data_IF_311071369131
#
_entry.id   IF_311071369131
#
_cell.length_a   1.000
_cell.length_b   1.000
_cell.length_c   1.000
_cell.angle_alpha   90.00
_cell.angle_beta   90.00
_cell.angle_gamma   90.00
#
_symmetry.space_group_name_H-M   'P 1'
#
loop_
_entity.id
_entity.type
_entity.pdbx_description
1 polymer ?
#
# COMPACT_ATOMS: atom_id res chain seq x y z
N UNK A 1 -10.73 -36.30 -9.03
CA UNK A 1 -10.78 -35.14 -8.91
C UNK A 1 -9.83 -34.58 -7.78
N UNK A 2 -9.35 -33.72 -8.78
CA UNK A 2 -8.35 -32.94 -7.63
C UNK A 2 -9.53 -31.96 -6.27
N UNK A 3 -9.18 -31.81 -5.13
CA UNK A 3 -10.33 -31.19 -3.95
C UNK A 3 -9.97 -29.84 -4.37
N UNK A 4 -11.13 -29.04 -4.17
CA UNK A 4 -11.11 -27.40 -4.47
C UNK A 4 -10.61 -27.08 -3.24
N UNK A 5 -9.35 -25.54 -3.64
CA UNK A 5 -8.86 -24.99 -3.05
C UNK A 5 -10.02 -24.76 -1.61
N UNK A 6 -11.20 -24.39 -1.30
CA UNK A 6 -11.99 -24.48 -0.20
C UNK A 6 -12.01 -26.09 0.52
N UNK A 7 -12.46 -26.92 -0.35
CA UNK A 7 -12.40 -28.20 0.15
C UNK A 7 -10.72 -28.71 0.87
N UNK A 8 -10.24 -28.31 0.46
CA UNK A 8 -8.57 -28.17 0.95
C UNK A 8 -8.19 -27.48 2.05
N UNK A 9 -9.05 -26.36 2.41
CA UNK A 9 -8.46 -25.74 3.65
C UNK A 9 -9.45 -26.26 4.27
N UNK A 10 -10.55 -26.81 4.12
CA UNK A 10 -11.63 -27.31 5.01
C UNK A 10 -11.70 -28.78 5.68
N UNK A 11 -11.24 -29.27 4.91
CA UNK A 11 -10.31 -31.13 5.64
C UNK A 11 -9.17 -30.72 6.25
N UNK A 12 -8.21 -29.79 6.01
CA UNK A 12 -7.15 -29.09 7.27
C UNK A 12 -7.49 -28.74 8.49
N UNK A 13 -8.49 -27.62 8.63
CA UNK A 13 -9.36 -27.14 9.83
C UNK A 13 -9.99 -28.08 10.74
N UNK A 14 -11.04 -28.83 9.72
CA UNK A 14 -10.88 -30.14 10.53
C UNK A 14 -10.81 -31.04 11.29
N UNK A 15 -9.75 -31.04 10.62
CA UNK A 15 -8.27 -32.42 10.81
C UNK A 15 -7.74 -31.78 12.28
N UNK A 16 -7.38 -30.34 12.52
CA UNK A 16 -7.15 -29.12 13.40
C UNK A 16 -8.17 -29.55 14.77
N UNK A 17 -9.34 -29.20 14.63
CA UNK A 17 -10.77 -29.08 15.30
C UNK A 17 -10.64 -30.70 15.68
N UNK A 18 -10.51 -31.38 15.20
CA UNK A 18 -10.65 -33.14 15.92
C UNK A 18 -9.55 -33.30 16.67
N UNK A 19 -8.53 -32.34 16.82
CA UNK A 19 -7.44 -32.86 17.25
C UNK A 19 -6.41 -34.11 17.22
N UNK A 20 -6.41 -33.97 15.81
CA UNK A 20 -5.47 -35.08 14.81
C UNK A 20 -4.07 -34.30 14.90
N UNK A 21 -3.39 -34.96 15.50
CA UNK A 21 -1.71 -34.22 15.27
C UNK A 21 -1.22 -34.54 14.04
N UNK A 22 -0.48 -33.77 13.17
CA UNK A 22 0.25 -33.24 12.71
C UNK A 22 0.64 -34.18 12.13
N UNK A 23 1.11 -34.79 10.86
CA UNK A 23 1.89 -35.65 9.77
C UNK A 23 3.18 -35.81 10.85
N UNK A 24 3.98 -36.72 11.10
CA UNK A 24 5.62 -36.83 11.20
C UNK A 24 5.87 -35.68 10.65
N UNK A 25 7.54 -35.21 10.98
CA UNK A 25 8.29 -34.18 10.04
C UNK A 25 7.24 -32.55 9.82
N UNK A 26 6.16 -33.02 9.70
CA UNK A 26 5.24 -32.08 8.88
C UNK A 26 5.75 -29.82 9.68
N UNK A 27 6.21 -30.13 10.75
CA UNK A 27 6.77 -28.46 11.33
C UNK A 27 8.20 -28.05 10.85
N UNK A 28 9.04 -29.29 10.51
CA UNK A 28 10.37 -29.34 9.77
C UNK A 28 10.04 -29.17 8.88
N UNK A 29 9.08 -29.43 7.47
CA UNK A 29 8.70 -29.08 6.26
C UNK A 29 8.35 -27.61 6.47
N UNK A 30 7.52 -27.36 7.09
CA UNK A 30 6.92 -25.92 6.89
C UNK A 30 8.10 -25.11 6.98
N UNK A 31 8.96 -25.36 8.39
CA UNK A 31 10.12 -24.34 8.34
C UNK A 31 11.12 -24.73 7.48
N UNK A 32 11.29 -25.40 6.65
CA UNK A 32 12.55 -25.59 5.73
C UNK A 32 11.77 -24.60 4.86
N UNK A 33 10.59 -24.80 4.15
CA UNK A 33 9.82 -24.05 3.31
C UNK A 33 9.20 -22.47 3.93
N UNK A 34 10.12 -21.88 4.86
CA UNK A 34 9.20 -20.41 5.09
C UNK A 34 8.33 -20.15 5.35
N UNK A 35 7.37 -21.33 5.86
CA UNK A 35 6.13 -20.95 6.10
C UNK A 35 5.61 -20.81 7.27
N UNK A 36 5.11 -19.47 7.84
CA UNK A 36 4.35 -19.50 9.22
C UNK A 36 3.15 -20.69 9.14
N UNK A 37 3.07 -20.98 10.85
CA UNK A 37 1.95 -21.87 10.99
C UNK A 37 0.70 -20.62 11.11
N UNK A 38 -0.08 -21.04 10.67
CA UNK A 38 -1.27 -19.84 10.47
C UNK A 38 -2.27 -20.50 11.87
N UNK A 39 -2.46 -20.09 12.68
CA UNK A 39 -3.79 -20.23 13.72
C UNK A 39 -5.02 -20.71 12.74
N UNK A 40 -6.05 -21.51 14.12
CA UNK A 40 -7.48 -22.15 13.37
C UNK A 40 -8.04 -21.08 13.05
N UNK A 41 -8.40 -19.69 13.44
CA UNK A 41 -9.02 -18.37 13.06
C UNK A 41 -8.77 -18.00 12.23
N UNK A 42 -7.29 -18.02 11.54
CA UNK A 42 -6.87 -17.70 10.30
C UNK A 42 -7.76 -18.50 9.26
N UNK A 43 -7.22 -19.68 9.65
CA UNK A 43 -7.97 -20.85 8.72
C UNK A 43 -9.63 -20.63 8.39
N UNK A 44 -10.65 -20.41 9.36
CA UNK A 44 -11.60 -20.20 9.73
C UNK A 44 -12.00 -18.52 9.05
N UNK A 45 -11.45 -17.68 9.24
CA UNK A 45 -11.62 -16.66 8.27
C UNK A 45 -11.16 -16.93 6.57
N UNK A 46 -9.89 -17.48 6.56
CA UNK A 46 -9.73 -17.38 5.03
C UNK A 46 -10.79 -18.88 4.46
N UNK A 47 -11.29 -19.46 4.88
CA UNK A 47 -12.69 -20.43 4.25
C UNK A 47 -13.25 -19.44 4.02
N UNK A 48 -14.35 -18.25 4.94
CA UNK A 48 -15.37 -17.59 5.03
C UNK A 48 -14.62 -16.44 3.58
N UNK A 49 -13.43 -16.17 3.96
CA UNK A 49 -13.23 -15.07 2.31
C UNK A 49 -13.34 -16.13 0.84
N UNK A 50 -12.86 -16.91 0.89
CA UNK A 50 -12.88 -17.93 -0.24
C UNK A 50 -14.61 -17.85 -0.60
N UNK A 51 -15.22 -18.23 0.24
CA UNK A 51 -16.77 -18.18 0.04
C UNK A 51 -17.37 -17.44 -0.72
N UNK A 52 -17.29 -16.21 0.18
CA UNK A 52 -17.67 -15.09 0.27
C UNK A 52 -17.29 -14.31 -1.46
N UNK A 53 -15.95 -14.73 -2.06
CA UNK A 53 -15.53 -14.12 -3.17
C UNK A 53 -15.71 -15.47 -3.75
N UNK A 54 -16.35 -16.32 -4.00
CA UNK A 54 -16.08 -17.69 -5.30
C UNK A 54 -14.84 -17.85 -5.66
N UNK A 55 -14.06 -18.03 -4.92
CA UNK A 55 -12.51 -18.34 -5.04
C UNK A 55 -12.11 -19.51 -4.88
N UNK A 56 -12.40 -20.69 -6.36
CA UNK A 56 -12.38 -22.31 -6.11
C UNK A 56 -10.85 -22.84 -6.17
N UNK A 57 -10.02 -21.96 -7.05
CA UNK A 57 -9.03 -22.53 -7.41
C UNK A 57 -7.40 -21.59 -7.19
N UNK A 58 -6.10 -22.08 -7.01
CA UNK A 58 -4.98 -20.90 -6.72
C UNK A 58 -5.04 -20.37 -7.71
N UNK A 59 -5.30 -20.18 -8.60
CA UNK A 59 -5.29 -19.11 -10.29
C UNK A 59 -6.08 -18.27 -9.75
N UNK A 60 -7.50 -18.34 -9.20
CA UNK A 60 -8.75 -17.72 -8.83
C UNK A 60 -7.62 -16.62 -7.72
N UNK A 61 -7.24 -17.05 -6.46
CA UNK A 61 -6.79 -16.50 -5.38
C UNK A 61 -5.18 -15.54 -6.23
N UNK A 62 -4.63 -16.17 -6.98
CA UNK A 62 -3.55 -14.95 -7.65
C UNK A 62 -3.84 -13.87 -8.35
N UNK A 63 -5.10 -14.61 -9.64
CA UNK A 63 -5.95 -13.30 -9.99
C UNK A 63 -6.55 -12.33 -8.77
N UNK A 64 -7.11 -12.42 -8.12
CA UNK A 64 -7.33 -11.80 -6.63
C UNK A 64 -5.77 -11.12 -6.50
N UNK A 65 -5.32 -11.45 -6.14
CA UNK A 65 -4.27 -10.57 -5.56
C UNK A 65 -3.26 -9.93 -6.34
N UNK A 66 -3.14 -10.05 -7.58
CA UNK A 66 -2.59 -9.22 -8.92
C UNK A 66 -3.92 -8.11 -8.84
N UNK A 67 -5.17 -8.27 -8.91
CA UNK A 67 -6.14 -7.31 -9.15
C UNK A 67 -5.77 -6.19 -8.06
N UNK A 68 -5.73 -6.58 -6.83
CA UNK A 68 -5.75 -5.87 -5.66
C UNK A 68 -3.81 -4.94 -5.69
N UNK A 69 -2.86 -5.83 -5.78
CA UNK A 69 -1.54 -4.90 -6.38
C UNK A 69 -1.91 -3.88 -7.00
N UNK A 70 -2.00 -4.19 -8.25
CA UNK A 70 -2.41 -3.14 -9.77
C UNK A 70 -3.57 -1.73 -8.74
N UNK A 71 -4.59 -2.13 -7.90
CA UNK A 71 -5.18 -1.09 -7.80
C UNK A 71 -4.50 -0.01 -6.66
N UNK A 72 -3.32 -0.83 -5.41
CA UNK A 72 -2.89 -0.45 -4.24
C UNK A 72 -1.34 0.53 -4.87
N UNK A 73 -1.29 -0.53 -6.29
CA UNK A 73 0.22 0.32 -7.04
C UNK A 73 0.06 1.82 -7.43
N UNK A 74 -1.14 1.59 -8.18
CA UNK A 74 -1.76 3.04 -8.93
C UNK A 74 -2.24 3.99 -7.83
N UNK A 75 -3.06 3.42 -6.67
CA UNK A 75 -3.26 4.72 -5.64
C UNK A 75 -1.83 5.38 -4.96
N UNK A 76 -0.54 4.27 -5.28
CA UNK A 76 0.55 4.68 -4.43
C UNK A 76 1.49 5.46 -5.48
N UNK A 77 1.28 5.35 -6.67
CA UNK A 77 1.84 6.65 -7.42
C UNK A 77 0.90 7.62 -7.59
N UNK A 78 0.23 7.87 -7.56
CA UNK A 78 -0.34 8.85 -7.15
C UNK A 78 -0.33 9.75 -6.46
N UNK A 79 -0.09 8.88 -4.77
CA UNK A 79 0.16 9.49 -3.65
C UNK A 79 1.48 9.93 -3.98
N UNK A 80 2.68 9.27 -4.52
CA UNK A 80 3.75 9.91 -4.57
C UNK A 80 3.90 11.32 -5.49
N UNK A 81 2.54 10.93 -6.47
CA UNK A 81 2.97 12.48 -7.75
C UNK A 81 2.69 13.71 -6.65
N UNK A 82 1.49 13.61 -5.84
CA UNK A 82 0.75 14.53 -5.07
C UNK A 82 1.99 15.22 -3.87
N UNK A 83 2.86 13.91 -3.15
CA UNK A 83 3.80 14.28 -2.00
C UNK A 83 5.35 15.35 -2.73
N UNK A 84 5.43 14.49 -4.53
CA UNK A 84 6.53 15.44 -5.06
C UNK A 84 5.82 16.90 -5.33
N UNK A 85 4.55 17.09 -5.55
CA UNK A 85 4.11 18.18 -5.92
C UNK A 85 3.84 19.02 -4.62
N UNK A 86 4.01 18.62 -3.49
CA UNK A 86 3.90 19.66 -2.33
C UNK A 86 5.18 19.70 -1.94
N UNK A 87 6.25 18.83 -1.87
CA UNK A 87 7.65 18.97 -1.79
C UNK A 87 8.21 20.57 -2.58
N UNK A 88 7.53 20.24 -4.03
CA UNK A 88 7.84 21.38 -5.04
C UNK A 88 7.61 22.74 -4.13
N UNK A 89 6.69 23.00 -3.63
CA UNK A 89 5.79 23.81 -3.18
C UNK A 89 6.51 24.04 -2.24
N UNK A 90 6.55 23.18 -1.01
CA UNK A 90 7.19 23.52 0.10
C UNK A 90 9.11 24.42 -0.21
N UNK A 91 9.55 23.76 -1.07
CA UNK A 91 11.08 23.90 -1.04
C UNK A 91 10.63 25.84 -2.11
N UNK A 92 10.14 26.25 -2.57
CA UNK A 92 9.74 27.48 -3.35
C UNK A 92 9.52 28.02 -2.15
N UNK A 93 8.38 28.18 -1.40
CA UNK A 93 8.43 28.36 0.41
C UNK A 93 9.51 29.01 0.80
N UNK A 94 10.55 27.60 0.99
CA UNK A 94 11.43 27.87 1.53
C UNK A 94 12.77 29.23 1.04
N UNK A 95 12.47 29.02 -0.04
CA UNK A 95 13.39 29.96 -1.23
C UNK A 95 12.91 31.34 -1.25
N UNK A 96 11.56 31.74 -1.06
CA UNK A 96 10.99 33.03 -0.48
C UNK A 96 11.54 33.31 0.69
N UNK A 97 11.24 32.50 1.51
CA UNK A 97 11.96 33.16 3.09
C UNK A 97 13.41 33.32 3.17
N UNK A 98 14.28 32.83 2.30
CA UNK A 98 15.40 32.91 2.47
C UNK A 98 15.79 33.96 1.12
N UNK A 99 15.05 34.46 0.20
CA UNK A 99 15.28 35.91 -0.16
C UNK A 99 14.80 36.78 0.73
N UNK A 100 13.48 36.66 1.31
CA UNK A 100 13.35 37.96 2.53
C UNK A 100 14.08 38.03 3.20
N UNK A 101 14.56 36.63 3.59
CA UNK A 101 15.76 37.22 5.33
C UNK A 101 17.15 37.69 4.77
N UNK A 102 17.57 37.66 3.64
CA UNK A 102 18.32 37.95 2.90
C UNK A 102 18.56 39.36 2.10
N UNK A 103 17.27 39.73 1.88
CA UNK A 103 17.16 41.19 0.66
C UNK A 103 18.18 42.21 1.55
N UNK A 104 17.95 42.41 3.42
CA UNK A 104 19.03 43.51 3.70
C UNK A 104 19.78 43.33 3.14
N UNK A 105 20.91 42.19 3.19
CA UNK A 105 22.31 41.99 3.30
C UNK A 105 22.72 42.19 1.55
N UNK A 106 21.83 42.02 0.85
CA UNK A 106 22.03 42.19 -0.80
C UNK A 106 21.14 43.63 -0.89
N UNK A 107 20.52 44.23 -0.19
CA UNK A 107 20.37 45.77 -0.52
C UNK A 107 22.47 46.39 0.08
N UNK A 108 22.81 45.74 0.87
CA UNK A 108 23.86 46.54 1.71
C UNK A 108 25.09 46.65 0.56
N UNK A 109 24.85 44.96 -0.32
CA UNK A 109 25.93 44.68 -1.08
C UNK A 109 25.76 45.70 -2.33
N UNK A 110 24.70 46.05 -2.91
CA UNK A 110 24.30 46.82 -3.51
C UNK A 110 24.31 48.43 -3.64
N UNK A 111 24.41 48.60 -2.11
CA UNK A 111 24.91 50.48 -1.67
C UNK A 111 26.00 50.51 -1.91
N UNK A 112 27.11 49.95 -1.79
CA UNK A 112 28.68 50.03 -1.94
C UNK A 112 28.95 50.29 -3.73
N UNK A 113 29.25 51.76 -3.51
CA UNK A 113 29.50 52.32 -4.92
C UNK A 113 30.75 52.06 -5.40
N UNK A 114 31.99 51.87 -3.81
CA UNK A 114 33.36 51.51 -4.34
C UNK A 114 33.60 50.19 -5.06
N UNK A 115 34.27 49.59 -5.74
CA UNK A 115 34.46 48.39 -6.43
C UNK A 115 35.41 47.85 -5.11
N UNK A 116 36.45 48.15 -4.48
CA UNK A 116 37.08 47.80 -3.75
C UNK A 116 36.41 47.30 -2.25
N UNK A 117 35.22 48.16 -1.83
CA UNK A 117 34.36 47.20 -0.51
C UNK A 117 33.45 46.76 -1.00
N UNK A 118 33.00 47.11 -2.41
CA UNK A 118 32.07 46.10 -3.11
C UNK A 118 32.55 44.75 -2.99
N UNK A 119 33.52 44.37 -3.23
CA UNK A 119 34.32 43.07 -3.56
C UNK A 119 34.81 42.39 -1.94
N UNK A 120 35.53 43.41 -0.86
CA UNK A 120 35.50 43.00 0.23
C UNK A 120 34.48 41.84 1.08
N UNK A 121 33.28 43.22 0.73
CA UNK A 121 31.98 42.37 1.25
C UNK A 121 31.44 41.25 0.20
N UNK A 122 31.68 41.23 -0.73
CA UNK A 122 31.18 39.72 -1.30
C UNK A 122 31.67 38.98 -0.97
N UNK A 123 33.25 38.89 -0.77
CA UNK A 123 34.11 38.13 -0.34
C UNK A 123 33.79 37.80 1.33
N UNK A 124 33.34 38.43 1.90
CA UNK A 124 32.58 37.92 3.35
C UNK A 124 31.39 37.09 3.43
N UNK A 125 30.14 37.34 2.29
CA UNK A 125 29.37 37.24 2.64
C UNK A 125 28.79 35.85 0.78
N UNK A 126 30.31 35.78 0.28
CA UNK A 126 29.85 35.07 -0.72
C UNK A 126 29.00 33.72 -0.73
N UNK A 127 28.89 33.29 0.35
CA UNK A 127 27.71 31.97 0.39
C UNK A 127 26.59 32.25 0.38
N UNK A 128 26.21 33.39 0.83
CA UNK A 128 24.82 33.95 1.41
C UNK A 128 24.09 34.57 -0.28
N UNK A 129 24.74 35.56 -0.60
CA UNK A 129 24.74 35.97 -1.99
C UNK A 129 24.80 35.18 -3.26
N UNK A 130 25.30 34.42 -2.87
CA UNK A 130 25.40 33.07 -4.43
C UNK A 130 23.88 32.53 -4.12
N UNK A 131 24.08 32.16 -2.73
CA UNK A 131 22.25 31.04 -2.70
C UNK A 131 21.40 32.13 -2.66
N UNK A 132 21.58 33.59 -2.28
CA UNK A 132 20.31 34.31 -2.78
C UNK A 132 20.29 34.24 -4.05
N UNK A 133 20.98 34.73 -5.11
CA UNK A 133 20.91 35.11 -6.60
C UNK A 133 20.54 33.50 -7.27
N UNK A 134 20.51 31.94 -6.54
CA UNK A 134 19.88 30.96 -6.72
C UNK A 134 18.46 30.74 -6.67
N UNK A 135 18.45 31.00 -5.37
CA UNK A 135 17.13 31.42 -5.39
C UNK A 135 16.04 32.17 -5.95
N UNK A 136 16.37 33.45 -6.63
CA UNK A 136 15.93 34.07 -7.14
C UNK A 136 16.16 34.11 -8.16
N UNK A 137 16.89 33.29 -9.03
CA UNK A 137 16.70 32.93 -10.11
C UNK A 137 15.68 31.56 -10.55
N UNK A 138 15.74 30.85 -9.62
CA UNK A 138 14.65 29.81 -9.65
C UNK A 138 13.38 30.93 -9.16
N UNK A 139 13.07 31.13 -8.07
CA UNK A 139 12.08 31.75 -8.14
C UNK A 139 10.92 32.85 -8.95
N UNK A 140 11.64 33.31 -10.06
CA UNK A 140 11.92 34.15 -11.25
C UNK A 140 10.05 33.66 -11.93
N UNK A 141 10.52 32.56 -11.86
CA UNK A 141 10.08 31.11 -13.07
C UNK A 141 8.66 31.06 -12.29
N UNK A 142 8.64 31.47 -10.99
CA UNK A 142 7.22 31.00 -10.36
C UNK A 142 6.58 32.64 -9.89
N UNK A 143 6.98 33.42 -10.25
CA UNK A 143 5.92 34.91 -9.79
C UNK A 143 4.97 35.18 -10.29
N UNK A 144 4.35 35.71 -9.86
CA UNK A 144 2.67 35.70 -10.19
C UNK A 144 2.80 37.19 -11.70
N UNK A 145 1.52 37.70 -11.95
CA UNK A 145 1.51 38.68 -12.91
C UNK A 145 2.48 39.65 -12.70
N UNK A 146 2.22 40.07 -11.23
CA UNK A 146 3.10 41.20 -10.73
C UNK A 146 3.80 41.48 -10.28
N UNK A 147 5.10 40.22 -10.47
CA UNK A 147 6.39 40.04 -10.15
C UNK A 147 6.38 39.60 -8.59
N UNK A 148 5.30 39.46 -7.78
CA UNK A 148 5.49 38.84 -6.54
C UNK A 148 5.57 37.52 -6.60
N UNK A 149 5.51 36.86 -5.11
CA UNK A 149 5.81 35.44 -4.82
C UNK A 149 4.38 35.41 -4.61
N UNK A 150 3.41 34.72 -4.87
CA UNK A 150 2.61 34.07 -4.55
C UNK A 150 2.42 33.15 -3.20
N UNK A 151 2.46 33.36 -1.99
CA UNK A 151 2.74 32.57 -1.12
C UNK A 151 1.34 32.46 -0.70
N UNK A 152 0.08 33.56 -0.63
CA UNK A 152 -0.83 32.66 -0.45
C UNK A 152 -1.50 32.04 -1.07
N UNK A 153 -1.80 32.16 -2.71
CA UNK A 153 -1.73 30.99 -3.39
C UNK A 153 -1.02 29.73 -3.01
N UNK A 154 0.06 28.88 -2.89
CA UNK A 154 0.72 28.42 -2.17
C UNK A 154 0.24 27.87 -1.14
N UNK A 155 0.25 28.51 -0.27
CA UNK A 155 -0.56 28.09 0.98
C UNK A 155 -1.69 27.28 1.07
N UNK A 156 -2.50 27.99 0.10
CA UNK A 156 -3.71 27.41 -0.46
C UNK A 156 -3.47 25.85 -0.64
N UNK A 157 -2.84 26.11 -1.95
CA UNK A 157 -2.33 24.62 -2.67
C UNK A 157 -1.85 23.32 -1.90
N UNK A 158 -1.11 23.97 -1.43
CA UNK A 158 -0.37 23.43 0.03
C UNK A 158 -1.43 22.16 0.72
N UNK A 159 -2.28 23.06 1.34
CA UNK A 159 -3.31 22.44 2.05
C UNK A 159 -4.38 21.53 1.36
N UNK A 160 -4.76 22.09 0.05
CA UNK A 160 -5.22 21.16 -0.82
C UNK A 160 -4.40 19.84 -1.37
N UNK A 161 -3.31 19.84 -1.45
CA UNK A 161 -2.23 18.84 -1.85
C UNK A 161 -2.49 17.77 -0.29
N UNK A 162 -2.44 18.51 0.62
CA UNK A 162 -2.91 17.48 2.24
C UNK A 162 -3.78 16.83 2.36
N UNK A 163 -4.80 17.56 2.00
CA UNK A 163 -6.04 16.50 2.14
C UNK A 163 -6.50 15.98 1.19
N UNK A 164 -5.94 16.04 -0.44
CA UNK A 164 -6.02 15.45 -1.07
C UNK A 164 -5.35 13.93 -1.07
N UNK A 165 -3.94 14.27 -0.12
CA UNK A 165 -3.03 12.89 -0.28
C UNK A 165 -3.42 11.92 0.96
N UNK A 166 -4.21 12.41 1.97
CA UNK A 166 -5.31 11.97 3.27
C UNK A 166 -5.94 11.65 2.86
N UNK A 167 -7.24 11.82 1.54
CA UNK A 167 -8.31 11.18 1.07
C UNK A 167 -7.91 10.07 0.63
N UNK A 168 -6.75 10.45 -0.67
CA UNK A 168 -6.23 8.63 -1.76
C UNK A 168 -5.61 7.70 -0.44
N UNK A 169 -4.67 7.98 1.20
CA UNK A 169 -4.06 7.33 2.00
C UNK A 169 -5.75 6.07 2.25
N UNK A 170 -7.11 6.99 2.43
CA UNK A 170 -8.00 6.47 3.26
C UNK A 170 -9.12 5.58 2.72
N UNK A 171 -8.57 6.13 1.31
CA UNK A 171 -9.40 5.55 0.05
C UNK A 171 -8.56 4.27 -0.40
N UNK A 172 -7.36 4.24 0.15
CA UNK A 172 -5.86 2.87 -0.78
C UNK A 172 -6.42 2.32 0.89
N UNK A 173 -6.45 2.23 2.07
CA UNK A 173 -6.12 1.55 3.45
C UNK A 173 -7.12 0.26 3.19
N UNK A 174 -8.42 0.36 2.80
CA UNK A 174 -9.19 -0.98 2.53
C UNK A 174 -8.17 -2.28 1.37
N UNK A 175 -7.94 -1.34 1.00
CA UNK A 175 -7.41 -2.73 -0.48
C UNK A 175 -6.10 -3.18 0.02
N UNK A 176 -5.52 -2.27 0.73
CA UNK A 176 -4.21 -2.58 1.23
C UNK A 176 -4.48 -4.02 2.17
N UNK A 177 -5.62 -3.48 3.66
CA UNK A 177 -5.92 -4.81 4.33
C UNK A 177 -6.12 -5.23 3.73
N UNK A 178 -7.21 -5.62 2.97
CA UNK A 178 -7.44 -6.97 2.19
C UNK A 178 -6.60 -7.75 1.27
N UNK A 179 -5.27 -6.90 0.67
CA UNK A 179 -4.39 -7.58 -0.01
C UNK A 179 -3.21 -8.35 0.99
N UNK A 180 -3.61 -7.61 2.55
CA UNK A 180 -2.62 -8.38 3.62
C UNK A 180 -3.89 -9.46 3.56
N UNK A 181 -4.59 -9.36 3.82
CA UNK A 181 -5.47 -10.72 4.03
C UNK A 181 -5.62 -11.61 3.43
N UNK A 182 -5.71 -11.14 1.96
CA UNK A 182 -5.70 -12.12 0.95
C UNK A 182 -4.57 -12.88 0.90
N UNK A 183 -3.04 -12.71 0.81
CA UNK A 183 -1.91 -12.92 1.15
C UNK A 183 -1.48 -14.21 2.48
N UNK A 184 -2.34 -13.71 3.44
CA UNK A 184 -3.02 -14.43 4.49
C UNK A 184 -3.35 -15.72 4.05
N UNK A 185 -4.43 -15.87 3.20
CA UNK A 185 -5.39 -16.80 2.80
C UNK A 185 -4.27 -17.83 2.05
N UNK A 186 -3.70 -17.31 1.05
CA UNK A 186 -2.65 -18.01 0.16
C UNK A 186 -1.44 -18.82 1.40
N UNK A 187 -1.62 -18.16 2.21
CA UNK A 187 -0.55 -18.97 3.24
C UNK A 187 -1.01 -20.17 3.86
N UNK A 188 -2.41 -20.14 4.40
CA UNK A 188 -3.21 -21.37 4.57
C UNK A 188 -3.55 -21.88 3.36
N UNK A 189 -3.68 -21.61 2.32
CA UNK A 189 -3.66 -22.55 1.15
C UNK A 189 -2.76 -23.13 1.14
N UNK A 190 -1.57 -22.92 1.10
CA UNK A 190 -0.49 -23.50 1.03
C UNK A 190 -0.05 -24.45 1.95
N UNK A 191 -0.48 -24.19 3.16
CA UNK A 191 -0.06 -25.30 4.58
C UNK A 191 -0.86 -26.56 4.43
N UNK A 192 -2.22 -26.19 4.08
CA UNK A 192 -2.93 -27.24 3.93
C UNK A 192 -3.05 -28.20 2.79
N UNK A 193 -2.34 -27.06 1.41
CA UNK A 193 -1.67 -28.17 0.88
C UNK A 193 -1.14 -29.34 1.21
N UNK A 194 0.05 -28.75 1.82
CA UNK A 194 1.54 -29.35 2.43
C UNK A 194 1.38 -30.42 2.43
N UNK A 195 -0.06 -30.40 4.01
CA UNK A 195 -0.64 -31.25 4.55
C UNK A 195 -0.80 -32.81 3.99
N UNK A 196 -1.57 -32.42 2.79
CA UNK A 196 -1.99 -33.56 2.03
C UNK A 196 -1.15 -34.24 1.14
N UNK A 197 -0.14 -32.78 0.25
CA UNK A 197 1.38 -33.77 -0.80
C UNK A 197 1.97 -34.75 0.69
N UNK A 198 2.04 -34.45 1.84
CA UNK A 198 2.66 -35.21 3.13
C UNK A 198 1.73 -36.45 3.34
N UNK A 199 0.78 -36.19 3.58
CA UNK A 199 0.01 -37.30 3.45
C UNK A 199 -0.69 -38.93 2.54
N UNK A 200 -0.31 -37.93 1.34
CA UNK A 200 -0.05 -38.81 -0.05
C UNK A 200 1.69 -39.41 -0.04
N UNK A 201 2.29 -39.23 0.35
CA UNK A 201 3.59 -39.82 0.59
C UNK A 201 3.84 -40.73 1.34
N UNK A 202 3.09 -40.28 2.60
CA UNK A 202 2.84 -41.20 3.78
C UNK A 202 2.06 -42.59 3.21
N UNK A 203 1.19 -42.52 2.52
CA UNK A 203 0.21 -43.89 2.43
C UNK A 203 1.42 -44.42 1.12
N UNK A 204 1.79 -43.78 -0.05
CA UNK A 204 2.75 -44.71 -0.59
C UNK A 204 3.69 -45.08 -0.32
N UNK A 205 4.35 -44.73 0.64
CA UNK A 205 5.36 -45.35 1.29
C UNK A 205 5.44 -46.75 2.27
N UNK A 206 4.35 -46.86 2.64
CA UNK A 206 3.04 -47.67 3.62
C UNK A 206 2.94 -48.99 3.05
N UNK A 207 3.21 -49.32 1.22
CA UNK A 207 2.73 -50.48 0.70
C UNK A 207 3.95 -51.18 0.64
N UNK A 208 5.16 -50.90 1.07
CA UNK A 208 6.34 -51.40 1.07
C UNK A 208 7.00 -52.39 2.66
N UNK A 209 7.08 -51.28 3.59
CA UNK A 209 7.63 -51.49 4.49
C UNK A 209 6.84 -51.87 6.22
N UNK A 210 5.75 -53.49 5.56
CA UNK A 210 5.10 -53.81 6.76
C UNK A 210 6.05 -54.90 7.07
N UNK A 211 7.13 -54.31 8.32
CA UNK A 211 7.79 -55.25 9.64
C UNK A 211 8.17 -54.50 10.55
N UNK A 212 7.94 -54.06 11.64
CA UNK A 212 8.50 -54.14 12.93
C UNK A 212 9.44 -52.80 13.40
N UNK A 213 8.84 -51.74 14.19
CA UNK A 213 9.37 -51.22 15.48
C UNK A 213 8.01 -50.79 15.56
N UNK A 214 7.81 -50.67 16.99
CA UNK A 214 6.72 -50.34 18.12
C UNK A 214 7.85 -49.14 18.50
N UNK A 215 8.05 -47.90 17.92
CA UNK A 215 8.68 -46.68 18.86
C UNK A 215 7.35 -46.62 20.02
N UNK A 216 7.54 -47.07 21.16
CA UNK A 216 7.20 -46.15 22.56
C UNK A 216 6.83 -44.55 22.41
N UNK A 217 6.03 -43.90 22.09
CA UNK A 217 6.14 -42.20 22.17
C UNK A 217 6.43 -42.16 23.79
N UNK A 218 6.92 -40.98 24.21
CA UNK A 218 6.96 -40.79 25.45
C UNK A 218 5.55 -39.82 25.57
N UNK A 219 4.77 -39.67 26.55
CA UNK A 219 3.64 -39.52 26.93
C UNK A 219 3.61 -38.07 26.77
N UNK A 220 3.33 -36.90 26.09
CA UNK A 220 3.37 -35.77 25.85
C UNK A 220 2.38 -34.82 27.12
N UNK A 221 2.83 -34.33 28.30
CA UNK A 221 2.30 -33.85 29.30
C UNK A 221 1.09 -32.95 28.84
N UNK A 222 -0.44 -32.96 28.77
CA UNK A 222 -1.02 -31.79 28.27
C UNK A 222 -0.54 -30.70 29.86
N UNK A 223 -0.18 -30.36 29.74
CA UNK A 223 -0.10 -29.28 30.88
C UNK A 223 1.01 -28.00 30.34
N UNK A 224 0.24 -26.79 29.57
CA UNK A 224 0.53 -25.60 29.39
C UNK A 224 -0.25 -25.00 28.25
N UNK A 225 -1.33 -24.88 28.13
CA UNK A 225 -2.35 -24.24 27.18
C UNK A 225 -3.62 -23.56 28.19
N UNK A 226 -3.47 -23.41 29.27
CA UNK A 226 -4.44 -23.11 30.24
C UNK A 226 -4.51 -21.22 30.57
N UNK A 227 -2.74 -21.21 30.68
CA UNK A 227 -2.69 -19.60 31.05
C UNK A 227 -2.54 -18.34 29.69
N UNK A 228 -3.26 -18.91 28.82
CA UNK A 228 -3.11 -17.57 27.53
C UNK A 228 -4.62 -17.37 27.16
N UNK A 229 -5.49 -18.08 27.88
CA UNK A 229 -6.96 -17.68 27.46
C UNK A 229 -7.62 -16.44 28.29
N UNK A 230 -7.12 -15.90 29.33
CA UNK A 230 -7.86 -14.83 30.42
C UNK A 230 -7.09 -13.64 30.07
N UNK A 231 -6.72 -12.98 29.48
CA UNK A 231 -5.96 -11.67 29.41
C UNK A 231 -7.22 -11.02 28.03
N UNK A 232 -7.40 -11.61 27.06
CA UNK A 232 -8.31 -11.09 26.49
C UNK A 232 -9.43 -10.65 25.51
N UNK A 233 -10.23 -11.20 27.12
CA UNK A 233 -11.92 -11.21 27.09
C UNK A 233 -12.16 -9.82 27.95
N UNK A 234 -11.16 -8.93 28.45
CA UNK A 234 -11.85 -7.70 28.79
C UNK A 234 -11.94 -6.43 27.67
N UNK A 235 -11.88 -6.52 26.60
CA UNK A 235 -11.13 -5.14 25.91
C UNK A 235 -12.72 -4.72 24.78
N UNK A 236 -13.86 -5.73 24.62
CA UNK A 236 -14.55 -5.81 23.58
C UNK A 236 -15.97 -5.68 24.11
N UNK A 237 -16.21 -4.28 25.19
CA UNK A 237 -18.00 -4.48 25.01
C UNK A 237 -18.19 -2.59 25.28
N UNK A 238 -18.53 -2.30 23.94
CA UNK A 238 -19.40 -1.09 23.86
C UNK A 238 -20.30 -1.22 22.61
N UNK A 239 -21.15 -1.23 22.27
CA UNK A 239 -21.82 -0.55 21.14
C UNK A 239 -22.01 -1.36 20.11
N UNK A 240 -22.84 -1.73 19.87
CA UNK A 240 -23.56 -2.39 18.37
C UNK A 240 -25.02 -1.27 18.54
N UNK A 241 -25.46 -0.64 17.56
CA UNK A 241 -26.46 0.28 17.10
C UNK A 241 -26.37 -0.42 15.70
N UNK A 242 -27.14 -0.85 15.38
CA UNK A 242 -27.80 -1.46 14.34
C UNK A 242 -28.40 -0.59 13.64
N UNK A 243 -28.27 -0.06 12.39
CA UNK A 243 -29.01 0.28 11.18
C UNK A 243 -28.77 -0.52 9.50
N UNK A 244 -29.26 -1.15 9.35
CA UNK A 244 -29.59 -1.91 8.25
C UNK A 244 -29.25 -1.20 6.71
N UNK A 245 -28.42 -1.41 6.08
CA UNK A 245 -28.43 -0.48 4.80
C UNK A 245 -29.07 -1.46 4.08
N UNK A 246 -30.29 -1.03 2.63
CA UNK A 246 -30.44 -2.00 1.84
C UNK A 246 -29.24 -2.23 0.72
N UNK A 247 -29.70 -3.27 0.07
CA UNK A 247 -28.28 -3.88 -0.65
C UNK A 247 -28.16 -3.21 -1.85
N UNK A 248 -27.55 -2.30 -2.20
CA UNK A 248 -26.98 -1.11 -3.56
C UNK A 248 -26.68 -2.04 -4.36
N UNK A 249 -26.84 -2.51 -5.63
CA UNK A 249 -25.94 -2.89 -6.59
C UNK A 249 -24.86 -2.72 -7.05
N UNK A 250 -23.77 -3.58 -6.11
CA UNK A 250 -22.12 -2.96 -6.09
C UNK A 250 -21.70 -3.53 -7.91
N UNK A 251 -21.77 -2.69 -8.60
CA UNK A 251 -21.28 -2.58 -9.95
C UNK A 251 -19.84 -2.81 -9.73
N UNK A 252 -19.28 -3.68 -10.38
CA UNK A 252 -18.12 -4.49 -10.38
C UNK A 252 -17.33 -3.20 -10.39
N UNK A 253 -15.95 -2.67 -9.90
CA UNK A 253 -14.98 -2.24 -9.77
C UNK A 253 -14.17 -1.95 -10.93
N UNK A 254 -13.73 -3.01 -11.63
CA UNK A 254 -13.38 -3.09 -12.77
C UNK A 254 -14.50 -2.21 -14.11
N UNK A 255 -15.76 -2.46 -13.90
CA UNK A 255 -16.52 -1.49 -14.58
C UNK A 255 -16.45 -0.14 -14.58
N UNK A 256 -16.31 0.50 -12.87
CA UNK A 256 -15.87 1.83 -12.52
C UNK A 256 -14.49 1.71 -13.28
N UNK A 257 -13.47 1.28 -13.22
CA UNK A 257 -12.05 1.42 -13.91
C UNK A 257 -12.08 1.78 -15.05
N UNK A 258 -13.00 0.67 -15.77
CA UNK A 258 -13.26 1.04 -17.46
C UNK A 258 -13.84 1.96 -17.85
N UNK A 259 -14.62 2.73 -17.20
CA UNK A 259 -15.35 3.75 -17.27
C UNK A 259 -14.61 5.01 -16.99
N UNK A 260 -13.73 5.83 -15.65
CA UNK A 260 -12.85 6.42 -15.95
C UNK A 260 -12.03 6.30 -16.51
N UNK A 261 -11.22 5.09 -17.38
CA UNK A 261 -10.29 4.83 -18.00
C UNK A 261 -10.69 5.77 -20.07
N UNK A 262 -11.82 5.42 -19.76
CA UNK A 262 -12.72 6.06 -21.17
C UNK A 262 -12.87 7.85 -21.31
N UNK A 263 -13.83 8.08 -19.90
CA UNK A 263 -13.62 9.12 -19.43
C UNK A 263 -11.93 9.96 -19.52
N UNK A 264 -11.24 9.72 -18.97
CA UNK A 264 -9.40 10.20 -19.13
C UNK A 264 -8.96 10.32 -20.97
N UNK A 265 -9.33 9.29 -21.25
CA UNK A 265 -9.38 8.86 -22.87
C UNK A 265 -10.18 10.24 -23.51
N UNK A 266 -11.42 10.48 -23.37
CA UNK A 266 -12.36 11.49 -23.55
C UNK A 266 -11.68 12.34 -23.43
N UNK A 267 -11.49 12.95 -22.52
CA UNK A 267 -10.48 14.04 -21.84
C UNK A 267 -9.35 14.04 -22.70
N UNK A 268 -8.58 13.80 -23.05
CA UNK A 268 -7.00 14.11 -23.66
C UNK A 268 -7.35 13.99 -25.10
N UNK A 269 -8.24 13.52 -25.67
CA UNK A 269 -8.73 13.65 -27.08
C UNK A 269 -9.69 14.77 -27.61
N UNK A 270 -10.52 15.07 -26.63
CA UNK A 270 -11.01 16.99 -26.74
C UNK A 270 -9.78 18.14 -26.46
N UNK A 271 -9.43 17.97 -25.35
CA UNK A 271 -7.99 18.49 -25.46
C UNK A 271 -6.80 18.95 -26.29
N UNK A 272 -6.69 17.63 -27.08
CA UNK A 272 -5.68 17.14 -28.58
C UNK A 272 -6.52 18.47 -29.65
N UNK A 273 -8.07 17.88 -29.46
CA UNK A 273 -8.96 18.71 -30.74
C UNK A 273 -8.42 20.16 -30.00
N UNK A 274 -8.82 20.81 -29.15
CA UNK A 274 -8.60 22.21 -28.98
C UNK A 274 -7.25 23.09 -29.83
N UNK A 275 -6.19 22.05 -28.80
CA UNK A 275 -5.01 22.44 -29.39
C UNK A 275 -4.73 22.31 -30.68
N UNK A 276 -5.39 21.48 -31.71
CA UNK A 276 -4.95 21.54 -32.86
C UNK A 276 -6.06 22.91 -33.53
N UNK A 277 -7.40 23.23 -33.07
CA UNK A 277 -7.95 24.04 -33.69
C UNK A 277 -7.32 25.88 -33.13
N UNK A 278 -6.70 25.71 -32.03
CA UNK A 278 -5.65 26.86 -31.76
C UNK A 278 -4.09 27.08 -32.46
N UNK A 279 -3.71 26.45 -32.57
CA UNK A 279 -2.31 26.10 -33.63
C UNK A 279 -2.95 26.33 -35.32
N UNK A 280 -3.86 26.17 -35.66
CA UNK A 280 -4.57 26.61 -36.69
C UNK A 280 -5.19 28.34 -36.76
N UNK A 281 -5.58 28.64 -35.65
CA UNK A 281 -5.66 30.30 -35.79
C UNK A 281 -4.95 31.35 -35.49
N UNK A 282 -3.57 30.33 -35.28
CA UNK A 282 -2.43 31.50 -35.05
C UNK A 282 -1.66 31.41 -36.52
N UNK A 283 -1.58 30.68 -37.61
CA UNK A 283 -1.02 30.68 -38.76
C UNK A 283 -2.16 31.13 -40.31
N UNK A 284 -2.76 32.06 -39.65
CA UNK A 284 -3.76 32.96 -40.43
C UNK A 284 -3.48 34.05 -40.19
#
# INVERSE_FOLDING_TARGET
QNPTLLESLQDYYDKKTQGRPPLPNFYAEMKRKGKNLSNLQEFAKSINYLQTHQIETMDDLQERIDELNDVVSVSKKEISEKREQLKKLENLQKMAEVIKANQPLIDEYNHFFFPKKREKYYQQHKKEINYYRKCERELKQHLDKNGKVPTARWKREKEELRSVIEELKADNQPYQDELAFVKKVQSCADIARCDREMAETDTSGRSEEKREKQVKFPAFHAAQTEDIFEENSKAEQHSVNQTEPKPEKKTSLLKQLAEKKKECEERDAKQQTVRKKRNYDMSL
#
